data_IF_771609132778
#
_entry.id   IF_771609132778
#
_cell.length_a   1.000
_cell.length_b   1.000
_cell.length_c   1.000
_cell.angle_alpha   90.00
_cell.angle_beta   90.00
_cell.angle_gamma   90.00
#
_symmetry.space_group_name_H-M   'P 1'
#
loop_
_entity.id
_entity.type
_entity.pdbx_description
1 polymer ?
#
# COMPACT_ATOMS: atom_id res chain seq x y z
N UNK A 1 -33.07 -35.90 -22.77
CA UNK A 1 -33.08 -35.18 -21.88
C UNK A 1 -33.00 -33.53 -22.23
N UNK A 2 -33.99 -32.74 -22.66
CA UNK A 2 -34.21 -32.04 -23.59
C UNK A 2 -34.59 -30.92 -22.61
N UNK A 3 -34.28 -29.90 -21.49
CA UNK A 3 -34.31 -29.20 -20.81
C UNK A 3 -35.62 -27.98 -21.48
N UNK A 4 -36.73 -28.19 -20.84
CA UNK A 4 -38.20 -26.99 -21.42
C UNK A 4 -37.12 -25.69 -21.76
N UNK A 5 -37.61 -24.88 -22.99
CA UNK A 5 -36.89 -24.15 -23.56
C UNK A 5 -37.60 -22.88 -22.37
N UNK A 6 -38.59 -22.87 -22.26
CA UNK A 6 -39.56 -22.08 -20.98
C UNK A 6 -38.44 -21.73 -19.52
N UNK A 7 -37.80 -22.81 -19.27
CA UNK A 7 -36.70 -23.13 -17.99
C UNK A 7 -35.61 -22.46 -18.54
N UNK A 8 -35.28 -22.58 -19.40
CA UNK A 8 -34.06 -22.01 -20.08
C UNK A 8 -34.22 -20.39 -20.26
N UNK A 9 -35.41 -20.15 -20.64
CA UNK A 9 -35.27 -18.97 -20.86
C UNK A 9 -35.56 -18.06 -19.05
N UNK A 10 -35.94 -18.07 -18.82
CA UNK A 10 -36.18 -18.60 -17.00
C UNK A 10 -34.85 -17.74 -16.53
N UNK A 11 -33.96 -18.97 -16.52
CA UNK A 11 -32.53 -18.91 -16.22
C UNK A 11 -31.81 -17.55 -16.97
N UNK A 12 -31.97 -17.59 -18.12
CA UNK A 12 -31.01 -16.40 -18.76
C UNK A 12 -31.52 -14.91 -18.51
N UNK A 13 -33.16 -14.95 -18.34
CA UNK A 13 -33.40 -13.53 -17.90
C UNK A 13 -33.00 -13.33 -16.09
N UNK A 14 -32.72 -14.40 -15.31
CA UNK A 14 -31.76 -13.94 -14.42
C UNK A 14 -30.40 -13.76 -14.13
N UNK A 15 -29.67 -14.85 -14.96
CA UNK A 15 -28.45 -14.14 -15.58
C UNK A 15 -28.05 -12.71 -16.04
N UNK A 16 -29.47 -12.47 -16.81
CA UNK A 16 -29.22 -11.29 -17.50
C UNK A 16 -29.23 -9.87 -16.23
N UNK A 17 -30.34 -10.24 -15.32
CA UNK A 17 -30.96 -9.17 -14.38
C UNK A 17 -29.58 -9.35 -13.38
N UNK A 18 -28.77 -10.33 -13.10
CA UNK A 18 -27.74 -10.74 -12.13
C UNK A 18 -26.58 -9.76 -12.70
N UNK A 19 -26.23 -10.14 -13.44
CA UNK A 19 -25.17 -9.48 -14.53
C UNK A 19 -24.99 -8.23 -14.72
N UNK A 20 -26.49 -7.20 -14.78
CA UNK A 20 -26.52 -5.80 -15.10
C UNK A 20 -26.74 -5.09 -13.43
N UNK A 21 -26.99 -5.32 -12.29
CA UNK A 21 -26.98 -5.09 -11.25
C UNK A 21 -25.40 -5.75 -11.01
N UNK A 22 -24.80 -7.05 -10.92
CA UNK A 22 -23.42 -7.05 -10.54
C UNK A 22 -22.35 -5.94 -11.35
N UNK A 23 -22.74 -5.51 -12.43
CA UNK A 23 -21.88 -4.58 -13.75
C UNK A 23 -22.24 -3.31 -12.84
N UNK A 24 -23.51 -2.54 -12.07
CA UNK A 24 -23.67 -1.34 -11.73
C UNK A 24 -22.73 -1.50 -10.09
N UNK A 25 -22.57 -2.63 -9.29
CA UNK A 25 -22.45 -2.50 -8.46
C UNK A 25 -20.79 -2.18 -8.33
N UNK A 26 -19.84 -3.02 -9.49
CA UNK A 26 -18.70 -3.10 -9.55
C UNK A 26 -18.00 -1.52 -10.49
N UNK A 27 -18.84 -0.64 -11.08
CA UNK A 27 -18.99 0.31 -11.97
C UNK A 27 -18.61 1.40 -10.43
N UNK A 28 -19.55 1.64 -9.24
CA UNK A 28 -19.87 2.05 -8.52
C UNK A 28 -18.56 2.03 -7.39
N UNK A 29 -18.22 0.78 -7.60
CA UNK A 29 -16.69 0.45 -6.36
C UNK A 29 -15.87 0.66 -7.15
N UNK A 30 -15.40 0.69 -8.66
CA UNK A 30 -14.58 1.08 -9.14
C UNK A 30 -14.17 2.75 -9.19
N UNK A 31 -15.37 3.37 -9.54
CA UNK A 31 -15.11 4.82 -9.63
C UNK A 31 -15.10 5.34 -8.39
N UNK A 32 -15.29 4.62 -6.71
CA UNK A 32 -15.05 4.96 -5.43
C UNK A 32 -13.39 4.84 -5.13
N UNK A 33 -13.39 3.82 -5.69
CA UNK A 33 -11.88 3.49 -5.60
C UNK A 33 -10.72 4.46 -6.58
N UNK A 34 -10.99 5.05 -7.49
CA UNK A 34 -10.66 6.11 -8.45
C UNK A 34 -10.46 7.31 -8.00
N UNK A 35 -11.66 7.81 -7.31
CA UNK A 35 -11.68 8.54 -6.12
C UNK A 35 -10.31 8.63 -5.44
N UNK A 36 -10.44 7.39 -4.28
CA UNK A 36 -9.80 7.45 -3.32
C UNK A 36 -7.96 7.32 -4.13
N UNK A 37 -8.05 7.01 -5.02
CA UNK A 37 -6.44 7.21 -5.76
C UNK A 37 -5.86 8.23 -5.52
N UNK A 38 -6.80 8.99 -6.27
CA UNK A 38 -6.31 10.40 -6.85
C UNK A 38 -5.95 11.15 -5.45
N UNK A 39 -6.75 10.83 -4.52
CA UNK A 39 -6.75 11.69 -3.33
C UNK A 39 -5.47 11.73 -2.69
N UNK A 40 -5.57 10.15 -2.40
CA UNK A 40 -4.09 9.42 -1.71
C UNK A 40 -2.81 9.65 -3.14
N UNK A 41 -3.27 10.02 -4.26
CA UNK A 41 -1.46 10.21 -4.83
C UNK A 41 -1.10 12.03 -4.49
N UNK A 42 -1.92 12.97 -4.76
CA UNK A 42 -2.03 14.29 -3.90
C UNK A 42 -1.47 14.20 -2.44
N UNK A 43 -1.78 13.19 -1.69
CA UNK A 43 -1.59 13.20 -0.14
C UNK A 43 0.19 12.79 -0.38
N UNK A 44 0.34 11.34 -1.42
CA UNK A 44 2.08 11.40 -1.62
C UNK A 44 2.67 12.52 -2.02
N UNK A 45 2.44 13.39 -3.09
CA UNK A 45 3.16 14.23 -3.48
C UNK A 45 3.76 14.91 -2.24
N UNK A 46 1.93 15.87 -1.59
CA UNK A 46 2.79 16.20 -0.31
C UNK A 46 3.69 16.03 0.53
N UNK A 47 3.49 14.63 1.36
CA UNK A 47 4.44 14.07 1.90
C UNK A 47 5.95 13.40 1.75
N UNK A 48 6.06 13.48 0.14
CA UNK A 48 7.30 13.18 -0.14
C UNK A 48 7.94 14.97 -0.52
N UNK A 49 7.07 15.97 -0.62
CA UNK A 49 7.85 17.14 -0.43
C UNK A 49 8.33 17.80 1.24
N UNK A 50 7.45 17.07 1.94
CA UNK A 50 7.85 17.33 3.22
C UNK A 50 8.99 16.25 4.07
N UNK A 51 9.02 14.86 3.56
CA UNK A 51 10.12 13.97 3.70
C UNK A 51 11.33 14.81 2.89
N UNK A 52 11.39 14.87 1.38
CA UNK A 52 12.71 16.22 0.92
C UNK A 52 13.38 17.04 2.10
N UNK A 53 12.24 18.13 3.00
CA UNK A 53 12.99 19.16 3.68
C UNK A 53 13.32 18.61 4.87
N UNK A 54 12.67 17.45 5.43
CA UNK A 54 12.70 16.86 6.62
C UNK A 54 13.91 16.02 6.88
N UNK A 55 14.33 15.15 5.42
CA UNK A 55 15.84 14.70 5.37
C UNK A 55 16.81 15.87 4.90
N UNK A 56 16.37 17.16 4.78
CA UNK A 56 17.45 17.77 4.45
C UNK A 56 17.73 18.42 5.72
N UNK A 57 16.88 18.82 6.65
CA UNK A 57 17.54 18.99 7.83
C UNK A 57 18.07 18.03 8.93
N UNK A 58 17.62 17.04 8.47
CA UNK A 58 18.58 15.39 9.10
C UNK A 58 19.87 15.84 8.56
N UNK A 59 19.94 15.97 7.49
CA UNK A 59 21.28 15.57 6.85
C UNK A 59 22.36 17.17 7.03
N UNK A 60 21.49 17.95 7.56
CA UNK A 60 22.59 19.66 7.98
C UNK A 60 22.74 18.96 9.16
N UNK A 61 21.72 18.35 10.54
CA UNK A 61 22.03 17.94 11.82
C UNK A 61 23.15 16.88 11.96
N UNK A 62 23.63 16.22 10.76
CA UNK A 62 24.30 14.95 10.46
C UNK A 62 25.59 15.82 10.49
N UNK A 63 26.29 16.80 9.49
CA UNK A 63 27.18 17.86 9.44
C UNK A 63 27.81 18.66 10.48
N UNK A 64 26.54 19.11 10.60
CA UNK A 64 26.79 19.73 12.42
C UNK A 64 27.37 18.28 13.02
N UNK A 65 26.64 17.26 13.27
CA UNK A 65 27.42 16.33 14.48
C UNK A 65 28.94 15.94 14.23
N UNK A 66 28.89 15.72 12.64
CA UNK A 66 30.48 15.76 12.38
C UNK A 66 31.62 16.41 12.46
N UNK A 67 31.19 17.63 12.02
CA UNK A 67 32.15 18.59 12.45
C UNK A 67 32.44 18.84 13.69
N UNK A 68 31.92 18.70 14.55
CA UNK A 68 32.03 18.76 16.53
C UNK A 68 32.66 17.60 16.79
N UNK A 69 32.08 16.40 16.06
CA UNK A 69 32.60 15.06 17.21
C UNK A 69 34.02 14.56 16.36
N UNK A 70 33.83 14.49 15.05
CA UNK A 70 34.60 14.12 13.94
C UNK A 70 34.70 12.92 13.74
N UNK A 71 35.32 12.01 13.25
CA UNK A 71 34.96 10.50 12.64
C UNK A 71 34.75 9.30 13.51
N UNK A 72 35.47 9.50 14.60
CA UNK A 72 35.17 8.42 16.07
C UNK A 72 33.96 7.99 16.04
N UNK A 73 33.48 8.68 16.23
CA UNK A 73 31.61 8.71 16.40
C UNK A 73 31.12 7.74 15.58
N UNK A 74 31.62 7.75 14.43
CA UNK A 74 30.79 7.03 13.32
C UNK A 74 31.26 5.11 13.92
N UNK A 75 32.40 5.45 14.12
CA UNK A 75 32.91 4.04 14.28
C UNK A 75 32.05 3.41 15.56
N UNK A 76 31.81 4.02 16.57
CA UNK A 76 31.12 3.76 18.21
C UNK A 76 29.57 3.44 17.53
N UNK A 77 28.81 4.28 16.63
CA UNK A 77 27.82 4.08 16.53
C UNK A 77 27.60 2.96 15.43
N UNK A 78 28.50 2.32 14.66
CA UNK A 78 28.24 1.13 14.10
C UNK A 78 28.84 -0.39 14.97
N UNK A 79 29.73 -0.20 15.87
CA UNK A 79 29.80 -1.04 16.81
C UNK A 79 28.51 -1.61 17.73
N UNK A 80 27.54 -0.79 18.01
CA UNK A 80 26.72 -0.71 19.39
C UNK A 80 25.62 -0.45 18.47
N UNK A 81 25.18 -1.02 17.24
CA UNK A 81 23.80 -1.23 16.26
C UNK A 81 24.29 -3.20 16.56
N UNK A 82 23.52 -3.68 17.26
CA UNK A 82 23.63 -5.15 17.41
C UNK A 82 21.90 -5.17 17.25
N UNK A 83 21.16 -4.45 17.56
CA UNK A 83 19.33 -4.63 17.74
C UNK A 83 18.91 -3.23 16.57
N UNK A 84 18.05 -3.72 15.79
CA UNK A 84 16.90 -2.52 15.80
C UNK A 84 16.40 -1.79 16.40
N UNK A 85 16.42 -0.32 16.56
CA UNK A 85 15.61 0.31 17.72
C UNK A 85 14.50 0.53 16.99
N UNK A 86 14.02 0.92 15.69
CA UNK A 86 12.64 0.74 15.25
C UNK A 86 12.43 -0.58 14.24
N UNK A 87 11.06 -1.35 14.76
CA UNK A 87 10.35 -2.06 14.09
C UNK A 87 9.11 -1.11 13.56
N UNK A 88 9.13 -2.37 12.52
CA UNK A 88 7.75 -1.92 11.64
C UNK A 88 6.52 -3.02 11.94
N UNK A 89 5.45 -2.53 12.31
CA UNK A 89 4.41 -3.54 12.40
C UNK A 89 3.29 -2.91 11.05
N UNK A 90 2.72 -3.93 11.15
CA UNK A 90 1.64 -3.84 9.91
C UNK A 90 0.47 -3.97 10.24
N UNK A 91 -0.35 -3.00 10.29
CA UNK A 91 -1.98 -3.47 10.52
C UNK A 91 -2.40 -3.06 9.20
N UNK A 92 -3.68 -3.47 8.90
CA UNK A 92 -5.11 -3.97 7.84
C UNK A 92 -5.84 -2.60 8.16
N UNK A 93 -6.39 -1.96 7.09
CA UNK A 93 -7.28 -1.00 6.79
C UNK A 93 -7.79 -1.31 6.25
N UNK A 94 -9.54 -1.08 5.52
CA UNK A 94 -10.21 -1.23 5.22
C UNK A 94 -11.02 -0.10 4.19
N UNK A 95 -10.27 0.01 2.89
CA UNK A 95 -10.85 0.97 2.14
C UNK A 95 -11.71 0.47 1.17
N UNK A 96 -12.93 0.93 1.24
CA UNK A 96 -14.30 0.49 0.17
C UNK A 96 -14.47 -1.15 -0.59
N UNK A 97 -13.62 -1.81 0.69
CA UNK A 97 -14.01 -3.02 0.98
C UNK A 97 -12.83 -3.78 0.35
N UNK A 98 -11.39 -3.35 0.65
CA UNK A 98 -10.31 -3.74 0.06
C UNK A 98 -9.50 -3.82 1.39
N UNK A 99 -9.01 -4.46 1.61
CA UNK A 99 -8.04 -4.11 3.14
C UNK A 99 -6.18 -4.08 2.24
N UNK A 100 -5.68 -3.14 3.06
CA UNK A 100 -4.29 -2.56 2.95
C UNK A 100 -3.54 -2.86 3.92
N UNK A 101 -2.40 -2.98 3.92
CA UNK A 101 -1.23 -3.08 4.75
C UNK A 101 -0.85 -1.55 4.99
N UNK A 102 -0.96 -1.17 6.42
CA UNK A 102 -0.33 0.35 6.86
C UNK A 102 0.47 -0.38 7.78
N UNK A 103 2.20 1.02 7.90
CA UNK A 103 2.88 0.32 8.57
C UNK A 103 3.43 1.38 9.78
N UNK A 104 3.61 1.20 11.01
CA UNK A 104 3.30 1.76 12.22
C UNK A 104 4.97 1.30 12.51
N UNK A 105 5.60 2.83 13.15
CA UNK A 105 6.87 2.34 14.04
C UNK A 105 6.59 2.08 15.03
N UNK A 106 7.09 0.89 15.48
CA UNK A 106 7.31 0.74 16.98
C UNK A 106 8.85 0.68 17.54
N UNK A 107 8.92 1.15 18.33
CA UNK A 107 10.03 1.39 19.27
C UNK A 107 9.93 0.42 20.30
N UNK A 108 11.01 -0.20 20.58
CA UNK A 108 10.97 -1.44 21.75
C UNK A 108 11.68 -0.77 22.94
N UNK A 109 10.92 -0.77 23.69
CA UNK A 109 10.97 -0.34 25.00
C UNK A 109 11.39 -1.89 25.54
N UNK A 110 12.54 -2.04 25.93
CA UNK A 110 12.66 -3.41 26.41
C UNK A 110 11.93 -4.05 27.54
N UNK A 111 11.02 -3.24 28.03
CA UNK A 111 10.32 -3.85 29.10
C UNK A 111 8.45 -3.56 28.45
N UNK A 112 8.09 -4.98 28.40
CA UNK A 112 6.91 -5.13 27.48
C UNK A 112 5.57 -4.22 28.01
N UNK A 113 5.70 -3.26 27.90
CA UNK A 113 4.29 -2.54 28.37
C UNK A 113 3.65 -1.53 27.12
N UNK A 114 2.94 -2.04 26.99
CA UNK A 114 1.92 -1.32 25.77
C UNK A 114 2.23 0.30 25.94
N UNK A 115 1.81 0.58 24.72
CA UNK A 115 1.11 2.03 24.88
C UNK A 115 2.04 3.46 24.55
N UNK A 116 2.58 3.67 23.34
CA UNK A 116 1.94 5.31 22.93
C UNK A 116 1.97 5.02 21.35
N UNK A 117 0.55 4.14 20.54
CA UNK A 117 -0.02 5.04 19.81
C UNK A 117 -0.75 6.46 19.78
N UNK A 118 0.44 7.29 18.74
CA UNK A 118 -0.55 8.81 19.19
C UNK A 118 0.47 9.68 20.12
N UNK A 119 1.09 10.75 19.20
CA UNK A 119 2.23 12.09 19.77
C UNK A 119 3.15 11.55 20.12
N UNK A 120 4.48 11.83 18.77
CA UNK A 120 5.64 11.32 19.23
C UNK A 120 6.65 12.17 19.87
N UNK A 121 5.93 12.67 21.82
CA UNK A 121 7.32 13.30 22.46
C UNK A 121 7.62 12.01 23.69
N UNK A 122 7.55 10.87 23.22
CA UNK A 122 8.48 10.33 24.49
C UNK A 122 9.67 9.43 23.54
N UNK A 123 10.04 10.25 22.14
CA UNK A 123 11.34 9.23 22.00
C UNK A 123 12.47 9.33 22.58
N UNK A 124 12.54 9.59 23.85
CA UNK A 124 13.71 9.70 24.39
C UNK A 124 14.33 8.52 24.89
N UNK A 125 13.42 7.37 25.07
CA UNK A 125 14.22 5.86 25.91
C UNK A 125 14.60 4.82 25.53
N UNK A 126 15.16 4.42 24.13
CA UNK A 126 14.89 3.89 23.68
C UNK A 126 16.30 3.46 22.69
N UNK A 127 17.74 4.61 22.65
CA UNK A 127 18.62 4.54 22.35
C UNK A 127 19.61 4.65 23.32
N UNK A 128 20.46 3.38 23.05
CA UNK A 128 21.86 2.76 23.98
C UNK A 128 22.66 3.78 23.31
N UNK A 129 22.59 4.53 22.80
CA UNK A 129 23.96 5.52 22.31
C UNK A 129 24.22 7.20 23.38
N UNK A 130 23.18 6.57 24.81
CA UNK A 130 22.99 7.82 25.47
C UNK A 130 24.53 8.44 26.20
N UNK A 131 25.58 7.15 25.68
CA UNK A 131 27.02 7.38 26.34
C UNK A 131 27.86 7.79 25.27
N UNK A 132 27.36 8.21 23.94
CA UNK A 132 28.20 8.57 22.63
C UNK A 132 28.35 9.67 23.03
N UNK A 133 29.51 10.47 23.08
CA UNK A 133 30.13 11.63 22.62
C UNK A 133 29.88 12.89 23.84
N UNK A 134 29.56 12.25 25.51
CA UNK A 134 29.62 12.77 26.57
C UNK A 134 30.58 13.82 26.57
N UNK A 135 31.71 14.04 26.17
CA UNK A 135 32.82 14.67 25.82
C UNK A 135 33.10 15.64 25.15
N UNK A 136 32.34 14.98 23.79
CA UNK A 136 33.07 16.16 22.35
C UNK A 136 31.54 16.65 21.75
N UNK A 137 30.72 17.24 22.05
CA UNK A 137 29.39 17.71 21.75
C UNK A 137 28.36 16.51 21.57
N UNK A 138 27.87 15.78 22.99
CA UNK A 138 26.73 15.45 22.55
C UNK A 138 25.60 15.24 22.88
N UNK A 139 25.09 16.53 22.73
CA UNK A 139 24.35 17.16 22.81
C UNK A 139 23.79 17.43 21.47
N UNK A 140 24.84 17.41 20.60
CA UNK A 140 24.53 17.67 18.95
C UNK A 140 24.15 16.15 18.27
N UNK A 141 25.03 15.06 19.11
CA UNK A 141 24.80 13.89 18.77
C UNK A 141 22.88 13.84 18.86
N UNK A 142 22.78 13.75 20.07
CA UNK A 142 21.32 13.85 20.33
C UNK A 142 20.18 14.62 19.80
N UNK A 143 20.62 15.94 19.11
CA UNK A 143 19.50 16.83 18.54
C UNK A 143 20.00 16.02 17.04
N UNK A 144 20.90 15.40 16.70
CA UNK A 144 20.89 14.81 15.23
C UNK A 144 19.95 13.45 15.07
N UNK A 145 19.68 12.58 16.56
CA UNK A 145 19.15 11.36 16.23
C UNK A 145 17.36 12.23 16.91
N UNK A 146 17.06 12.64 17.39
CA UNK A 146 16.05 13.37 17.41
C UNK A 146 15.38 13.77 15.76
N UNK A 147 16.13 14.88 15.35
CA UNK A 147 15.74 14.72 14.14
C UNK A 147 15.82 13.78 13.11
N UNK A 148 16.46 12.56 13.02
CA UNK A 148 16.38 11.68 12.05
C UNK A 148 15.48 10.57 12.59
N UNK A 149 14.54 10.53 13.91
CA UNK A 149 13.48 9.79 13.94
C UNK A 149 12.59 10.21 13.19
N UNK A 150 12.53 11.85 13.34
CA UNK A 150 11.01 12.26 12.91
C UNK A 150 11.06 11.79 11.60
N UNK A 151 12.36 12.09 10.59
CA UNK A 151 12.08 11.93 9.44
C UNK A 151 12.16 10.57 8.85
N UNK A 152 12.78 9.62 9.96
CA UNK A 152 11.71 7.87 9.71
C UNK A 152 10.56 7.85 9.88
N UNK A 153 10.17 8.53 11.06
CA UNK A 153 8.40 8.58 10.82
C UNK A 153 7.44 8.83 9.74
N UNK A 154 8.21 9.99 8.91
CA UNK A 154 7.69 10.62 7.43
C UNK A 154 7.92 9.58 6.64
N UNK A 155 9.33 8.93 6.78
CA UNK A 155 9.73 7.94 5.58
C UNK A 155 8.33 6.35 5.71
N UNK A 156 7.87 6.00 6.85
CA UNK A 156 7.18 4.99 6.99
C UNK A 156 5.72 5.58 6.87
N UNK A 157 5.67 6.72 6.94
CA UNK A 157 3.95 7.31 6.31
C UNK A 157 4.06 7.00 4.86
N UNK A 158 4.96 7.34 4.31
CA UNK A 158 5.38 7.53 2.63
C UNK A 158 5.35 5.95 2.48
N UNK A 159 6.12 5.32 2.77
CA UNK A 159 6.16 3.48 2.50
C UNK A 159 4.30 3.14 2.28
N UNK A 160 3.90 3.49 3.29
CA UNK A 160 2.56 3.27 3.65
C UNK A 160 1.32 3.53 2.56
N UNK A 161 1.77 5.17 1.97
CA UNK A 161 0.71 5.35 0.66
C UNK A 161 1.04 5.05 -0.28
N UNK A 162 2.69 4.80 -0.84
CA UNK A 162 3.48 3.86 -1.70
C UNK A 162 2.63 2.58 -1.91
N UNK A 163 2.52 1.99 -1.08
CA UNK A 163 2.03 1.07 -1.25
C UNK A 163 0.53 0.43 -1.58
N UNK A 164 -0.19 1.19 -1.05
CA UNK A 164 -1.36 1.94 -1.50
C UNK A 164 -1.37 2.18 -2.97
N UNK A 165 -0.45 3.09 -3.31
CA UNK A 165 -0.79 3.75 -4.84
C UNK A 165 -0.51 2.22 -5.97
N UNK A 166 0.17 1.55 -5.61
CA UNK A 166 0.93 0.27 -6.45
C UNK A 166 0.01 -0.82 -6.60
N UNK A 167 -0.92 -1.13 -5.05
CA UNK A 167 -2.02 -1.84 -4.79
C UNK A 167 -3.27 -1.39 -5.36
N UNK A 168 -3.95 -0.10 -5.40
CA UNK A 168 -4.91 -0.19 -5.97
C UNK A 168 -4.74 0.07 -7.37
N UNK A 169 -3.80 0.84 -8.52
CA UNK A 169 -3.36 0.60 -9.39
C UNK A 169 -3.10 -0.70 -10.09
N UNK A 170 -3.00 -1.85 -9.60
CA UNK A 170 -3.16 -3.40 -10.11
C UNK A 170 -4.50 -3.63 -9.84
N UNK A 171 -5.50 -3.49 -9.17
CA UNK A 171 -6.99 -3.22 -9.31
C UNK A 171 -7.63 -2.58 -9.89
N UNK A 172 -7.08 -1.53 -10.28
CA UNK A 172 -7.86 -0.55 -11.50
C UNK A 172 -7.83 -1.27 -12.30
N UNK A 173 -6.64 -2.07 -12.99
CA UNK A 173 -6.48 -2.64 -14.39
C UNK A 173 -7.25 -3.81 -14.15
N UNK A 174 -7.50 -4.05 -13.43
CA UNK A 174 -8.48 -6.06 -13.29
C UNK A 174 -9.20 -5.78 -13.46
N UNK A 175 -10.23 -4.95 -12.60
CA UNK A 175 -11.18 -4.30 -12.56
C UNK A 175 -12.10 -3.51 -14.16
N UNK A 176 -10.72 -2.85 -14.44
CA UNK A 176 -10.90 -2.53 -16.36
C UNK A 176 -11.01 -3.27 -17.55
N UNK A 177 -10.17 -4.02 -17.35
CA UNK A 177 -10.00 -5.14 -18.56
C UNK A 177 -10.99 -6.23 -17.91
N UNK A 178 -11.99 -6.48 -17.16
CA UNK A 178 -13.13 -7.33 -17.46
C UNK A 178 -14.27 -6.65 -17.72
N UNK A 179 -14.43 -5.21 -17.80
CA UNK A 179 -15.25 -4.14 -17.92
C UNK A 179 -15.41 -4.31 -19.41
N UNK A 180 -14.44 -4.01 -20.46
CA UNK A 180 -14.15 -3.52 -21.69
C UNK A 180 -13.84 -4.90 -22.60
N UNK A 181 -13.22 -6.17 -22.38
CA UNK A 181 -13.41 -7.33 -23.16
C UNK A 181 -14.82 -8.18 -22.78
N UNK A 182 -15.93 -8.48 -23.33
CA UNK A 182 -16.56 -9.91 -23.34
C UNK A 182 -15.35 -10.63 -23.77
N UNK A 183 -14.80 -11.74 -22.89
CA UNK A 183 -14.31 -13.08 -23.50
C UNK A 183 -15.39 -13.25 -24.84
N UNK A 184 -14.63 -13.45 -25.89
CA UNK A 184 -15.15 -14.58 -27.03
C UNK A 184 -15.58 -15.92 -26.28
N UNK A 185 -16.58 -15.67 -26.16
CA UNK A 185 -17.34 -17.03 -25.47
C UNK A 185 -17.27 -16.99 -27.02
N UNK A 186 -16.79 -18.14 -27.41
CA UNK A 186 -17.05 -19.05 -28.97
C UNK A 186 -18.59 -19.12 -28.86
N UNK A 187 -18.84 -17.99 -30.24
CA UNK A 187 -20.26 -18.91 -30.88
C UNK A 187 -19.99 -18.32 -32.23
N UNK A 188 -19.80 -19.90 -32.79
CA UNK A 188 -19.64 -20.35 -33.83
C UNK A 188 -19.91 -22.00 -34.41
N UNK A 189 -20.42 -22.04 -33.18
CA UNK A 189 -20.69 -23.64 -33.97
C UNK A 189 -22.50 -23.88 -34.57
N UNK A 190 -22.40 -23.78 -35.94
CA UNK A 190 -23.58 -24.03 -36.47
C UNK A 190 -23.81 -25.35 -36.35
N UNK A 191 -24.78 -26.17 -36.28
CA UNK A 191 -25.33 -27.51 -36.38
C UNK A 191 -26.00 -27.55 -37.88
N UNK A 192 -25.01 -28.27 -39.06
CA UNK A 192 -26.02 -28.25 -40.18
C UNK A 192 -26.94 -29.26 -40.27
N UNK A 193 -27.75 -28.82 -40.54
CA UNK A 193 -29.44 -29.73 -40.23
C UNK A 193 -29.36 -30.41 -41.29
N UNK A 194 -29.32 -31.41 -41.90
CA UNK A 194 -29.92 -32.47 -43.29
C UNK A 194 -30.77 -31.62 -43.75
N UNK A 195 -31.22 -31.67 -44.94
CA UNK A 195 -32.57 -31.58 -45.90
C UNK A 195 -32.43 -33.00 -46.77
N UNK A 196 -32.97 -33.91 -46.40
CA UNK A 196 -33.24 -34.82 -47.58
C UNK A 196 -34.60 -34.57 -48.28
N UNK A 197 -34.35 -34.21 -49.53
CA UNK A 197 -35.26 -34.25 -50.30
C UNK A 197 -34.68 -35.09 -51.63
N UNK A 198 -36.12 -36.31 -51.83
CA UNK A 198 -35.65 -37.47 -53.62
C UNK A 198 -35.55 -36.12 -54.61
N UNK A 199 -35.39 -37.10 -55.46
CA UNK A 199 -36.21 -37.43 -56.71
C UNK A 199 -34.66 -37.88 -57.46
N UNK A 200 -34.57 -39.01 -58.13
CA UNK A 200 -35.20 -39.49 -59.35
C UNK A 200 -34.03 -39.40 -60.94
N UNK A 201 -33.47 -40.17 -61.09
CA UNK A 201 -33.26 -40.29 -62.54
C UNK A 201 -34.21 -39.68 -63.76
N UNK A 202 -33.09 -39.63 -65.15
CA UNK A 202 -32.76 -40.96 -66.05
C UNK A 202 -31.33 -40.99 -66.15
#
# INVERSE_FOLDING_TARGET
>A
MIISEKISLGLMKTKLKGATTGHSLLKRKSEALTKQFRTITRLINDTKAEMGRTMQSAAFSLAEMSYVTGDEVKYQILETARTPSCRLKTKHENISGVFLPIYECIINDENGLHSAALHCTGLKQCLDHRLIGLGKGGQQVQKCQETYIKAINVLVRLASLQVFSAFCKSLATNNTDRLCYPRRCHQDYKPSSKRNRAHHHP
#
